data_IF_138134801615
#
_entry.id   IF_138134801615
#
_cell.length_a   1.000
_cell.length_b   1.000
_cell.length_c   1.000
_cell.angle_alpha   90.00
_cell.angle_beta   90.00
_cell.angle_gamma   90.00
#
_symmetry.space_group_name_H-M   'P 1'
#
loop_
_entity.id
_entity.type
_entity.pdbx_description
1 polymer ?
#
# COMPACT_ATOMS: atom_id res chain seq x y z
N UNK A 1 22.68 -9.52 -10.35
CA UNK A 1 22.94 -9.92 -8.29
C UNK A 1 21.66 -9.23 -8.16
N UNK A 2 20.47 -9.75 -8.04
CA UNK A 2 19.44 -8.72 -7.36
C UNK A 2 18.28 -9.74 -7.36
N UNK A 3 18.62 -10.62 -6.60
CA UNK A 3 17.15 -11.77 -6.66
C UNK A 3 17.16 -12.06 -4.92
N UNK A 4 17.50 -11.69 -3.87
CA UNK A 4 17.14 -11.36 -2.44
C UNK A 4 16.06 -10.92 -1.76
N UNK A 5 16.20 -9.78 -2.00
CA UNK A 5 15.34 -8.95 -1.84
C UNK A 5 13.56 -9.49 -1.68
N UNK A 6 13.39 -9.69 -2.87
CA UNK A 6 11.99 -9.94 -2.73
C UNK A 6 11.74 -11.39 -2.47
N UNK A 7 12.69 -12.57 -2.28
CA UNK A 7 12.77 -13.59 -1.45
C UNK A 7 12.71 -13.29 -0.01
N UNK A 8 13.65 -12.61 0.51
CA UNK A 8 13.72 -12.40 1.91
C UNK A 8 12.39 -11.58 2.35
N UNK A 9 11.91 -10.40 1.53
CA UNK A 9 10.58 -9.92 2.01
C UNK A 9 9.25 -10.75 2.21
N UNK A 10 9.12 -11.95 0.90
CA UNK A 10 7.78 -12.65 0.84
C UNK A 10 8.42 -13.69 2.40
N UNK A 11 9.22 -14.19 2.48
CA UNK A 11 9.47 -14.86 3.76
C UNK A 11 9.55 -14.21 5.20
N UNK A 12 9.54 -13.11 5.18
CA UNK A 12 9.31 -12.03 6.44
C UNK A 12 7.71 -12.02 6.39
N UNK A 13 6.88 -11.65 5.66
CA UNK A 13 5.80 -11.88 5.35
C UNK A 13 5.23 -12.81 5.79
N UNK A 14 5.54 -14.25 5.24
CA UNK A 14 5.26 -15.36 5.73
C UNK A 14 5.28 -15.59 7.37
N UNK A 15 6.46 -15.68 7.73
CA UNK A 15 7.01 -15.72 9.06
C UNK A 15 5.96 -14.98 10.11
N UNK A 16 5.66 -13.57 10.28
CA UNK A 16 4.83 -12.63 10.85
C UNK A 16 3.31 -13.90 11.10
N UNK A 17 2.62 -14.22 9.50
CA UNK A 17 1.91 -15.06 9.79
C UNK A 17 1.67 -15.92 10.13
N UNK A 18 2.59 -16.81 10.62
CA UNK A 18 2.51 -18.47 11.46
C UNK A 18 3.05 -17.86 12.50
N UNK A 19 3.05 -17.16 13.16
CA UNK A 19 3.18 -16.71 15.01
C UNK A 19 1.75 -16.06 14.91
N UNK A 20 1.01 -17.08 15.75
CA UNK A 20 -0.03 -16.84 15.73
C UNK A 20 0.06 -16.32 17.33
N UNK A 21 0.79 -15.98 17.71
CA UNK A 21 1.04 -14.94 19.54
C UNK A 21 0.59 -13.36 18.72
N UNK A 22 -0.49 -12.58 19.01
CA UNK A 22 -0.95 -11.80 19.29
C UNK A 22 0.40 -10.60 19.69
N UNK A 23 1.07 -10.53 19.39
CA UNK A 23 2.54 -9.47 19.69
C UNK A 23 1.98 -8.39 19.46
N UNK A 24 1.45 -7.31 19.55
CA UNK A 24 1.06 -6.03 19.10
C UNK A 24 2.45 -5.66 18.45
N UNK A 25 2.78 -6.11 16.88
CA UNK A 25 3.49 -5.25 16.29
C UNK A 25 3.15 -3.55 16.71
N UNK A 26 4.15 -2.85 17.13
CA UNK A 26 4.76 -1.43 17.52
C UNK A 26 4.28 -0.91 16.33
N UNK A 27 3.01 0.28 16.35
CA UNK A 27 2.50 0.97 15.02
C UNK A 27 3.52 1.70 14.16
N UNK A 28 4.63 2.29 14.99
CA UNK A 28 5.96 3.27 13.98
C UNK A 28 6.47 1.68 13.24
N UNK A 29 6.00 0.37 13.32
CA UNK A 29 6.90 -0.62 12.36
C UNK A 29 5.86 -0.87 11.28
N UNK A 30 4.24 -0.88 11.70
CA UNK A 30 3.59 -1.15 10.92
C UNK A 30 3.21 -0.02 10.01
N UNK A 31 3.16 1.24 10.63
CA UNK A 31 3.65 2.83 9.35
C UNK A 31 4.55 2.55 9.05
N UNK A 32 5.79 1.99 8.59
CA UNK A 32 6.97 1.70 8.15
C UNK A 32 7.12 0.72 7.14
N UNK A 33 6.49 -0.04 7.25
CA UNK A 33 5.86 -1.82 6.37
C UNK A 33 4.67 -0.93 5.73
N UNK A 34 4.17 -0.27 5.96
CA UNK A 34 2.65 0.69 5.02
C UNK A 34 3.33 1.49 3.87
N UNK A 35 4.51 2.28 4.30
CA UNK A 35 4.83 3.19 3.76
C UNK A 35 5.63 2.45 2.44
N UNK A 36 6.72 1.21 2.79
CA UNK A 36 7.72 0.94 2.28
C UNK A 36 6.87 -0.10 1.27
N UNK A 37 5.51 -0.94 1.43
CA UNK A 37 4.61 -2.02 0.61
C UNK A 37 3.94 0.06 -0.40
N UNK A 38 3.82 0.81 -0.13
CA UNK A 38 3.14 1.97 -0.92
C UNK A 38 3.98 2.13 -1.91
N UNK A 39 5.24 2.62 -1.80
CA UNK A 39 6.52 2.77 -2.45
C UNK A 39 6.25 1.45 -3.61
N UNK A 40 6.89 0.03 -2.97
CA UNK A 40 6.50 -1.01 -3.91
C UNK A 40 5.19 -0.68 -5.11
N UNK A 41 4.13 -0.77 -4.57
CA UNK A 41 3.03 -0.84 -5.47
C UNK A 41 2.55 0.53 -6.31
N UNK A 42 3.29 1.43 -5.97
CA UNK A 42 3.76 2.66 -6.99
C UNK A 42 4.43 1.95 -8.06
N UNK A 43 5.05 1.66 -7.73
CA UNK A 43 6.48 1.15 -8.67
C UNK A 43 5.94 -0.14 -9.69
N UNK A 44 4.98 -1.12 -9.33
CA UNK A 44 4.21 -2.12 -9.86
C UNK A 44 3.24 -1.18 -10.50
N UNK A 45 2.40 -0.53 -10.62
CA UNK A 45 1.68 0.46 -10.94
C UNK A 45 2.48 1.15 -11.85
N UNK A 46 3.34 1.66 -12.30
CA UNK A 46 4.12 2.16 -13.35
C UNK A 46 4.55 1.11 -14.42
N UNK A 47 5.04 0.26 -13.75
CA UNK A 47 5.63 -1.17 -14.83
C UNK A 47 4.51 -1.67 -15.33
N UNK A 48 3.43 -2.18 -14.81
CA UNK A 48 1.87 -2.40 -15.16
C UNK A 48 1.21 -1.69 -16.39
N UNK A 49 1.18 -0.28 -16.20
CA UNK A 49 1.23 0.73 -17.50
C UNK A 49 2.21 0.80 -18.15
N UNK A 50 3.20 0.63 -18.29
CA UNK A 50 4.17 0.82 -19.35
C UNK A 50 4.26 -0.79 -20.19
N UNK A 51 3.67 -2.03 -19.10
CA UNK A 51 3.44 -3.24 -20.25
C UNK A 51 2.15 -3.16 -20.72
N UNK A 52 1.55 -2.05 -20.39
CA UNK A 52 -0.29 -2.16 -21.08
C UNK A 52 -0.63 -2.69 -20.44
N UNK A 53 -0.90 -4.21 -19.27
CA UNK A 53 -1.16 -4.96 -18.72
C UNK A 53 -2.29 -4.46 -18.00
N UNK A 54 -3.38 -4.00 -18.53
CA UNK A 54 -4.62 -3.67 -17.71
C UNK A 54 -5.34 -4.34 -16.90
N UNK A 55 -5.12 -5.80 -16.78
CA UNK A 55 -5.09 -6.58 -14.94
C UNK A 55 -4.93 -6.16 -13.85
N UNK A 56 -3.38 -6.24 -14.39
CA UNK A 56 -2.37 -6.26 -13.52
C UNK A 56 -2.20 -4.88 -13.15
N UNK A 57 -2.71 -3.85 -13.86
CA UNK A 57 -2.50 -2.49 -13.66
C UNK A 57 -4.41 -2.21 -12.72
N UNK A 58 -5.27 -2.89 -12.62
CA UNK A 58 -6.20 -2.80 -11.78
C UNK A 58 -6.17 -3.38 -10.33
N UNK A 59 -5.65 -4.22 -10.49
CA UNK A 59 -5.25 -5.55 -9.41
C UNK A 59 -3.91 -4.71 -8.36
N UNK A 60 -2.59 -3.89 -9.58
CA UNK A 60 -2.27 -3.15 -8.30
C UNK A 60 -2.71 -2.07 -7.72
N UNK A 61 -3.51 -1.56 -8.81
CA UNK A 61 -4.17 0.07 -8.34
C UNK A 61 -5.28 -0.23 -7.00
N UNK A 62 -6.01 -1.83 -7.15
CA UNK A 62 -6.57 -2.27 -5.47
C UNK A 62 -5.98 -2.05 -4.47
N UNK A 63 -4.53 -3.04 -4.60
CA UNK A 63 -3.51 -3.41 -3.45
C UNK A 63 -3.19 -1.96 -2.94
N UNK A 64 -2.60 -1.05 -3.89
CA UNK A 64 -2.05 0.20 -3.78
C UNK A 64 -3.28 1.43 -2.75
N UNK A 65 -4.68 1.14 -2.85
CA UNK A 65 -5.55 1.83 -2.24
C UNK A 65 -5.99 1.46 -0.85
N UNK A 66 -5.41 -0.25 -0.87
CA UNK A 66 -5.73 -1.21 -0.13
C UNK A 66 -4.75 -0.60 1.47
N UNK A 67 -3.65 -0.93 0.49
CA UNK A 67 -2.23 -0.43 1.50
C UNK A 67 -2.68 1.58 1.64
N UNK A 68 -3.12 2.35 1.19
CA UNK A 68 -3.61 3.56 1.65
C UNK A 68 -4.01 3.79 2.91
N UNK A 69 -5.22 2.80 2.95
CA UNK A 69 -6.99 2.61 3.73
C UNK A 69 -5.70 2.25 5.32
N UNK A 70 -4.81 1.21 4.95
CA UNK A 70 -4.16 0.23 6.31
C UNK A 70 -3.07 1.42 7.00
N UNK A 71 -2.62 2.73 6.11
CA UNK A 71 -1.81 3.58 6.49
C UNK A 71 -2.96 4.92 7.37
N UNK A 72 -3.99 4.68 6.34
CA UNK A 72 -4.58 6.23 7.51
C UNK A 72 -5.14 5.63 8.87
N UNK A 73 -5.49 3.98 8.82
CA UNK A 73 -6.31 3.56 10.05
C UNK A 73 -4.88 3.83 11.13
N UNK A 74 -4.24 3.63 10.96
CA UNK A 74 -2.44 3.76 12.02
C UNK A 74 -2.55 5.16 12.09
N UNK A 75 -2.20 6.10 11.08
CA UNK A 75 -2.43 7.61 11.54
C UNK A 75 -3.76 7.90 12.87
N UNK A 76 -4.49 7.62 11.93
CA UNK A 76 -6.08 8.12 12.73
C UNK A 76 -5.69 7.57 14.16
N UNK A 77 -5.36 6.63 14.36
CA UNK A 77 -5.01 6.56 16.05
C UNK A 77 -4.02 7.33 16.85
N UNK A 78 -3.67 8.30 15.73
CA UNK A 78 -2.79 9.10 16.81
C UNK A 78 -4.14 10.56 17.07
N UNK A 79 -4.03 10.63 18.38
CA UNK A 79 -4.73 11.81 19.04
C UNK A 79 -4.40 13.42 18.36
N UNK A 80 -3.26 13.41 17.62
CA UNK A 80 -3.04 14.95 17.31
C UNK A 80 -3.82 15.08 16.54
N UNK A 81 -4.15 13.98 15.54
CA UNK A 81 -4.86 14.65 14.29
C UNK A 81 -6.03 14.33 13.70
N UNK A 82 -6.45 15.32 13.29
CA UNK A 82 -7.66 15.70 12.81
C UNK A 82 -8.23 14.43 11.88
N UNK A 83 -9.18 13.85 12.29
CA UNK A 83 -9.57 12.53 11.50
C UNK A 83 -10.10 12.96 10.37
N UNK A 84 -10.98 14.13 9.92
CA UNK A 84 -11.58 14.73 8.91
C UNK A 84 -11.17 15.16 7.82
N UNK A 85 -9.75 15.85 8.07
CA UNK A 85 -8.97 16.35 7.19
C UNK A 85 -8.02 15.39 6.96
N UNK A 86 -7.52 14.03 7.76
CA UNK A 86 -7.03 12.62 7.06
C UNK A 86 -7.97 11.71 5.77
N UNK A 87 -9.37 12.10 6.27
CA UNK A 87 -10.40 10.95 5.69
C UNK A 87 -10.37 11.71 3.98
N UNK A 88 -10.58 13.06 4.69
CA UNK A 88 -10.58 13.79 3.24
C UNK A 88 -9.72 13.68 2.54
N UNK A 89 -8.25 13.88 2.58
CA UNK A 89 -6.94 13.78 1.91
C UNK A 89 -7.17 12.35 1.02
N UNK A 90 -7.03 11.38 2.15
CA UNK A 90 -7.41 10.10 1.69
C UNK A 90 -8.34 9.94 0.20
N UNK A 91 -9.26 10.13 0.57
CA UNK A 91 -10.35 10.27 -0.32
C UNK A 91 -9.86 10.46 -1.69
N UNK A 92 -9.17 12.28 -1.64
CA UNK A 92 -9.26 12.90 -3.04
C UNK A 92 -7.78 12.02 -3.56
N UNK A 93 -6.86 11.71 -2.67
CA UNK A 93 -6.04 11.27 -3.76
C UNK A 93 -6.74 9.84 -4.17
N UNK A 94 -7.20 9.18 -3.35
CA UNK A 94 -7.76 7.93 -4.23
C UNK A 94 -8.66 8.00 -5.10
N UNK A 95 -9.48 8.73 -5.27
CA UNK A 95 -9.94 9.18 -6.42
C UNK A 95 -9.74 9.80 -7.26
N UNK A 96 -8.18 11.01 -7.27
CA UNK A 96 -8.03 11.23 -8.34
C UNK A 96 -6.53 10.47 -8.99
N UNK A 97 -6.18 9.39 -8.04
CA UNK A 97 -5.71 7.81 -8.39
C UNK A 97 -6.35 7.47 -9.83
N UNK A 98 -7.31 6.92 -9.05
CA UNK A 98 -8.51 6.01 -9.95
C UNK A 98 -8.79 6.73 -11.39
N UNK A 99 -9.49 7.81 -11.23
CA UNK A 99 -9.46 8.78 -12.32
C UNK A 99 -8.30 8.79 -13.33
N UNK A 100 -7.05 8.94 -13.06
CA UNK A 100 -5.75 8.90 -13.71
C UNK A 100 -5.22 7.94 -14.55
N UNK A 101 -5.48 6.50 -13.45
CA UNK A 101 -5.56 4.83 -13.85
C UNK A 101 -6.81 4.97 -15.31
N UNK A 102 -7.75 5.24 -14.65
CA UNK A 102 -9.09 4.67 -15.85
C UNK A 102 -8.67 5.52 -17.37
N UNK A 103 -7.64 6.76 -16.87
CA UNK A 103 -7.89 7.49 -18.23
C UNK A 103 -6.46 7.06 -19.28
N UNK A 104 -5.45 6.31 -18.42
CA UNK A 104 -4.86 5.39 -18.97
C UNK A 104 -5.47 4.31 -19.94
N UNK A 105 -6.23 3.60 -19.02
CA UNK A 105 -6.57 2.31 -19.91
C UNK A 105 -7.31 2.11 -20.59
N UNK A 106 -8.14 3.28 -21.01
CA UNK A 106 -9.40 4.09 -22.60
C UNK A 106 -7.89 3.42 -23.35
#
# INVERSE_FOLDING_TARGET
>A
MTDNFELDWAKSIQKSKQSGTTSQIDPAIQKKQAEEELKYFKQKLREAIEENNKDKTKDTLKKLIKTRSRLLKITLTKRTIDPEEEIEKYYHDCHRLTKTVSRLLK
#
